data_IF_782769648491
#
_entry.id   IF_782769648491
#
_cell.length_a   1.000
_cell.length_b   1.000
_cell.length_c   1.000
_cell.angle_alpha   90.00
_cell.angle_beta   90.00
_cell.angle_gamma   90.00
#
_symmetry.space_group_name_H-M   'P 1'
#
loop_
_entity.id
_entity.type
_entity.pdbx_description
1 polymer ?
#
# COMPACT_ATOMS: atom_id res chain seq x y z
N UNK A 1 -23.11 15.59 -26.42
CA UNK A 1 -22.59 17.16 -27.68
C UNK A 1 -23.39 18.03 -26.55
N UNK A 2 -22.78 18.90 -25.52
CA UNK A 2 -23.66 19.66 -24.57
C UNK A 2 -22.65 20.73 -25.14
N UNK A 3 -23.56 21.97 -25.67
CA UNK A 3 -23.97 22.92 -25.61
C UNK A 3 -22.85 23.74 -25.06
N UNK A 4 -21.24 24.73 -25.86
CA UNK A 4 -20.88 25.32 -25.19
C UNK A 4 -21.54 27.11 -25.25
N UNK A 5 -21.88 27.24 -23.99
CA UNK A 5 -22.30 28.48 -23.41
C UNK A 5 -21.07 29.01 -23.62
N UNK A 6 -20.16 29.98 -24.69
CA UNK A 6 -19.51 31.21 -24.37
C UNK A 6 -20.02 31.91 -23.40
N UNK A 7 -19.86 32.25 -22.20
CA UNK A 7 -20.04 33.48 -21.73
C UNK A 7 -18.47 33.95 -22.19
N UNK A 8 -18.28 34.97 -23.46
CA UNK A 8 -17.25 35.54 -23.36
C UNK A 8 -17.10 36.81 -22.91
N UNK A 9 -16.14 36.85 -21.82
CA UNK A 9 -16.22 37.75 -20.78
C UNK A 9 -16.62 39.50 -21.98
N UNK A 10 -17.34 40.73 -21.13
CA UNK A 10 -17.52 41.73 -21.62
C UNK A 10 -16.29 42.05 -22.19
N UNK A 11 -16.89 43.10 -23.12
CA UNK A 11 -15.22 43.82 -24.03
C UNK A 11 -15.36 45.04 -22.82
N UNK A 12 -14.85 45.18 -21.87
CA UNK A 12 -14.82 46.11 -20.83
C UNK A 12 -12.99 46.66 -20.88
N UNK A 13 -13.28 47.47 -20.80
CA UNK A 13 -12.05 48.97 -21.60
C UNK A 13 -10.86 48.91 -19.47
N UNK A 14 -10.25 48.54 -19.67
CA UNK A 14 -9.07 49.11 -18.36
C UNK A 14 -9.88 50.09 -17.56
N UNK A 15 -10.40 51.02 -18.06
CA UNK A 15 -10.82 52.75 -17.71
C UNK A 15 -12.43 52.22 -16.63
N UNK A 16 -13.01 51.45 -17.77
CA UNK A 16 -14.59 50.51 -17.26
C UNK A 16 -14.55 49.97 -15.84
N UNK A 17 -13.05 49.25 -15.59
CA UNK A 17 -13.04 48.62 -14.12
C UNK A 17 -12.65 49.65 -13.34
N UNK A 18 -11.67 50.39 -13.62
CA UNK A 18 -11.25 51.57 -12.75
C UNK A 18 -12.77 52.37 -12.18
N UNK A 19 -13.60 52.66 -13.30
CA UNK A 19 -14.59 53.33 -13.02
C UNK A 19 -15.89 52.01 -11.84
N UNK A 20 -15.83 51.44 -12.39
CA UNK A 20 -16.64 50.50 -11.36
C UNK A 20 -15.65 49.83 -10.09
N UNK A 21 -14.50 49.88 -9.85
CA UNK A 21 -13.84 50.01 -8.63
C UNK A 21 -14.10 51.01 -7.94
N UNK A 22 -14.32 51.92 -8.11
CA UNK A 22 -14.46 53.59 -7.76
C UNK A 22 -15.86 53.75 -7.25
N UNK A 23 -16.69 52.98 -8.54
CA UNK A 23 -18.16 53.12 -7.59
C UNK A 23 -18.76 52.66 -6.92
N UNK A 24 -17.98 51.00 -6.75
CA UNK A 24 -18.43 50.22 -5.62
C UNK A 24 -17.84 50.50 -4.30
N UNK A 25 -16.77 51.32 -4.08
CA UNK A 25 -16.13 51.60 -2.84
C UNK A 25 -15.49 50.55 -2.05
N UNK A 26 -15.07 49.57 -3.07
CA UNK A 26 -14.71 48.01 -2.59
C UNK A 26 -13.37 47.78 -1.24
N UNK A 27 -13.48 47.58 -0.23
CA UNK A 27 -12.17 48.34 0.55
C UNK A 27 -11.76 46.95 0.59
N UNK A 28 -9.74 47.21 0.36
CA UNK A 28 -8.87 46.77 0.20
C UNK A 28 -8.32 45.73 -1.04
N UNK A 29 -7.80 46.71 -1.81
CA UNK A 29 -7.12 46.07 -3.38
C UNK A 29 -6.18 44.67 -3.09
N UNK A 30 -5.75 44.33 -1.93
CA UNK A 30 -5.15 43.15 -1.47
C UNK A 30 -6.26 41.55 -1.67
N UNK A 31 -7.04 42.04 -1.38
CA UNK A 31 -8.17 40.83 -1.41
C UNK A 31 -8.66 40.85 -2.61
N UNK A 32 -9.14 42.30 -3.14
CA UNK A 32 -9.28 41.94 -4.74
C UNK A 32 -8.52 41.40 -5.91
N UNK A 33 -6.93 41.68 -5.42
CA UNK A 33 -6.09 40.74 -6.12
C UNK A 33 -5.91 39.60 -6.24
N UNK A 34 -6.58 38.64 -5.13
CA UNK A 34 -6.54 37.48 -4.96
C UNK A 34 -7.84 36.43 -5.56
N UNK A 35 -9.04 37.96 -5.90
CA UNK A 35 -10.03 37.41 -6.19
C UNK A 35 -10.01 37.73 -7.74
N UNK A 36 -9.27 38.49 -8.21
CA UNK A 36 -8.94 38.76 -9.73
C UNK A 36 -8.20 37.76 -10.20
N UNK A 37 -7.43 36.92 -9.59
CA UNK A 37 -6.32 36.25 -9.70
C UNK A 37 -6.95 34.76 -10.01
N UNK A 38 -8.04 34.46 -8.80
CA UNK A 38 -8.81 33.01 -8.98
C UNK A 38 -10.04 33.49 -10.21
N UNK A 39 -10.43 34.77 -10.50
CA UNK A 39 -11.69 34.67 -11.85
C UNK A 39 -10.56 34.35 -12.89
N UNK A 40 -8.80 34.48 -13.18
CA UNK A 40 -8.40 34.76 -13.96
C UNK A 40 -8.38 33.05 -13.99
N UNK A 41 -7.80 32.41 -13.13
CA UNK A 41 -7.09 30.81 -12.84
C UNK A 41 -8.66 30.27 -13.66
N UNK A 42 -10.14 30.30 -12.63
CA UNK A 42 -11.39 29.96 -13.42
C UNK A 42 -11.73 29.89 -14.56
N UNK A 43 -11.08 30.81 -15.20
CA UNK A 43 -11.25 31.44 -16.72
C UNK A 43 -9.94 30.04 -17.63
N UNK A 44 -8.80 30.33 -17.22
CA UNK A 44 -8.18 29.56 -17.60
C UNK A 44 -8.01 28.01 -17.74
N UNK A 45 -8.50 27.78 -16.39
CA UNK A 45 -9.16 26.04 -16.56
C UNK A 45 -10.25 25.69 -17.17
N UNK A 46 -11.15 26.78 -17.62
CA UNK A 46 -12.34 26.44 -18.39
C UNK A 46 -11.78 26.52 -20.39
N UNK A 47 -10.91 27.07 -20.06
CA UNK A 47 -10.21 27.38 -21.97
C UNK A 47 -9.51 26.02 -21.72
N UNK A 48 -9.07 25.86 -20.38
CA UNK A 48 -8.24 24.48 -20.96
C UNK A 48 -8.83 22.56 -20.70
N UNK A 49 -10.50 22.94 -20.49
CA UNK A 49 -11.33 21.78 -20.23
C UNK A 49 -11.46 21.06 -21.55
N UNK A 50 -11.62 21.55 -22.57
CA UNK A 50 -11.24 20.86 -24.26
C UNK A 50 -9.44 20.64 -24.55
N UNK A 51 -8.60 21.35 -23.78
CA UNK A 51 -7.20 20.48 -23.75
C UNK A 51 -6.61 21.12 -25.06
N UNK A 52 -7.41 22.54 -25.68
CA UNK A 52 -7.04 23.49 -26.86
C UNK A 52 -7.21 24.91 -26.62
N UNK A 53 -5.78 25.52 -27.03
CA UNK A 53 -5.58 26.59 -26.45
C UNK A 53 -5.92 27.51 -27.88
N UNK A 54 -7.32 28.11 -28.14
CA UNK A 54 -7.25 28.45 -29.23
C UNK A 54 -6.67 29.89 -29.77
N UNK A 55 -6.77 30.61 -31.18
CA UNK A 55 -6.19 31.86 -31.27
C UNK A 55 -7.05 33.08 -30.05
N UNK A 56 -8.20 32.39 -30.01
CA UNK A 56 -9.71 33.52 -29.41
C UNK A 56 -9.26 33.50 -28.19
N UNK A 57 -9.01 32.27 -27.79
CA UNK A 57 -9.21 31.91 -26.24
C UNK A 57 -7.63 33.14 -25.61
N UNK A 58 -6.63 32.81 -26.67
CA UNK A 58 -5.22 33.28 -26.19
C UNK A 58 -5.55 35.28 -25.90
N UNK A 59 -6.18 35.64 -27.08
CA UNK A 59 -6.43 36.80 -27.04
C UNK A 59 -7.53 37.45 -25.92
N UNK A 60 -8.52 36.53 -25.49
CA UNK A 60 -9.18 36.70 -24.54
C UNK A 60 -8.25 36.51 -23.10
N UNK A 61 -7.33 35.59 -23.01
CA UNK A 61 -6.69 35.81 -21.81
C UNK A 61 -5.42 36.90 -21.93
N UNK A 62 -5.18 37.57 -22.68
CA UNK A 62 -4.16 38.68 -23.09
C UNK A 62 -5.41 39.80 -23.09
N UNK A 63 -6.48 39.66 -23.25
CA UNK A 63 -7.24 41.08 -22.57
C UNK A 63 -7.63 40.88 -21.44
N UNK A 64 -7.77 39.75 -20.60
CA UNK A 64 -8.36 39.86 -19.14
C UNK A 64 -6.85 39.92 -18.19
N UNK A 65 -5.63 39.81 -19.02
CA UNK A 65 -4.59 40.32 -18.23
C UNK A 65 -4.59 41.56 -18.37
N UNK A 66 -4.70 42.33 -19.33
CA UNK A 66 -4.82 43.66 -19.47
C UNK A 66 -6.22 44.46 -18.59
N UNK A 67 -7.03 43.75 -18.48
CA UNK A 67 -8.39 44.44 -18.08
C UNK A 67 -8.16 43.97 -16.42
N UNK A 68 -7.97 43.13 -15.94
CA UNK A 68 -7.25 42.94 -14.42
C UNK A 68 -6.07 43.44 -13.90
N UNK A 69 -4.93 44.21 -15.09
CA UNK A 69 -4.14 44.57 -14.28
C UNK A 69 -3.10 43.93 -13.46
N UNK A 70 -3.07 42.53 -13.99
CA UNK A 70 -2.37 41.75 -13.12
C UNK A 70 -0.66 41.55 -14.24
N UNK A 71 0.00 41.64 -12.99
CA UNK A 71 1.46 41.51 -13.23
C UNK A 71 2.02 40.53 -14.51
N UNK A 72 2.84 40.16 -15.04
CA UNK A 72 3.32 39.05 -16.45
C UNK A 72 3.92 37.91 -15.16
N UNK A 73 4.45 38.25 -13.71
CA UNK A 73 4.94 37.38 -12.83
C UNK A 73 3.60 36.16 -12.21
N UNK A 74 2.64 36.72 -12.07
CA UNK A 74 1.54 36.51 -11.54
C UNK A 74 1.19 35.60 -12.95
N UNK A 75 0.63 36.00 -13.72
CA UNK A 75 -0.30 35.26 -14.72
C UNK A 75 0.90 33.77 -15.31
N UNK A 76 2.23 34.11 -15.46
CA UNK A 76 2.96 33.03 -15.65
C UNK A 76 2.89 32.17 -14.21
N UNK A 77 2.78 32.68 -13.62
CA UNK A 77 2.61 31.43 -12.34
C UNK A 77 1.64 30.55 -12.39
N UNK A 78 0.34 31.78 -12.60
CA UNK A 78 -1.29 30.58 -12.81
C UNK A 78 -0.87 29.80 -13.62
N UNK A 79 -0.40 30.93 -14.65
CA UNK A 79 -0.32 29.65 -16.13
C UNK A 79 0.29 28.35 -16.16
N UNK A 80 1.34 28.71 -15.44
CA UNK A 80 2.16 27.69 -15.24
C UNK A 80 2.13 26.26 -14.01
N UNK A 81 1.01 26.84 -12.95
CA UNK A 81 0.21 25.60 -11.87
C UNK A 81 -1.07 25.04 -12.81
N UNK A 82 -1.75 25.57 -13.29
CA UNK A 82 -3.34 25.19 -14.41
C UNK A 82 -2.63 24.28 -15.23
N UNK A 83 -1.66 24.76 -16.31
CA UNK A 83 -0.98 23.91 -17.01
C UNK A 83 -0.18 22.07 -16.70
N UNK A 84 0.62 22.85 -15.62
CA UNK A 84 0.69 21.70 -15.01
C UNK A 84 -0.54 20.43 -14.14
N UNK A 85 -1.72 21.30 -13.97
CA UNK A 85 -2.51 20.69 -13.62
C UNK A 85 -3.63 19.90 -14.41
N UNK A 86 -3.52 20.58 -15.58
CA UNK A 86 -4.46 19.85 -16.81
C UNK A 86 -3.60 18.73 -17.30
N UNK A 87 -2.02 18.89 -17.36
CA UNK A 87 -1.18 18.05 -18.23
C UNK A 87 -1.00 16.53 -17.09
N UNK A 88 -0.81 17.06 -15.91
CA UNK A 88 -0.93 16.20 -14.92
C UNK A 88 -2.17 15.07 -14.92
N UNK A 89 -3.59 15.73 -15.13
CA UNK A 89 -4.75 14.91 -15.43
C UNK A 89 -5.03 14.36 -16.65
N UNK A 90 -4.33 14.73 -17.40
CA UNK A 90 -4.09 14.08 -18.90
C UNK A 90 -3.26 12.97 -18.94
N UNK A 91 -2.30 12.93 -18.07
CA UNK A 91 -1.21 11.85 -18.27
C UNK A 91 -2.12 10.89 -17.25
N UNK A 92 -2.69 10.97 -16.13
CA UNK A 92 -3.00 9.88 -15.37
C UNK A 92 -4.37 9.40 -15.93
N UNK A 93 -5.32 10.11 -16.49
CA UNK A 93 -5.65 9.50 -17.58
C UNK A 93 -5.07 8.48 -18.96
N UNK A 94 -4.40 8.88 -19.17
CA UNK A 94 -3.74 8.03 -20.22
C UNK A 94 -3.37 6.86 -19.56
N UNK A 95 -2.27 7.18 -18.69
CA UNK A 95 -1.63 6.34 -17.88
C UNK A 95 -2.75 4.82 -17.14
N UNK A 96 -4.13 5.28 -17.08
CA UNK A 96 -5.02 5.14 -15.90
C UNK A 96 -5.39 3.16 -16.69
N UNK A 97 -5.14 2.86 -17.50
CA UNK A 97 -5.32 1.17 -17.80
C UNK A 97 -4.42 0.41 -17.15
N UNK A 98 -3.10 1.06 -17.05
CA UNK A 98 -1.67 0.74 -16.79
C UNK A 98 -1.11 0.01 -17.77
N UNK A 99 -0.93 0.76 -18.64
CA UNK A 99 -0.39 0.23 -20.53
C UNK A 99 -0.23 2.11 -20.89
N UNK A 100 0.85 2.10 -21.81
CA UNK A 100 1.39 3.90 -22.48
C UNK A 100 1.27 3.02 -23.84
N UNK A 101 0.76 3.15 -25.18
CA UNK A 101 0.78 2.74 -26.39
C UNK A 101 2.02 3.87 -26.94
N UNK A 102 1.89 3.77 -27.69
CA UNK A 102 2.63 4.90 -28.83
C UNK A 102 2.23 6.24 -29.30
N UNK A 103 0.60 5.95 -29.34
CA UNK A 103 -0.35 7.11 -29.96
C UNK A 103 -0.85 7.58 -28.57
N UNK A 104 -0.64 7.34 -27.54
CA UNK A 104 -0.58 8.00 -26.73
C UNK A 104 0.43 8.85 -25.70
N UNK A 105 1.43 8.13 -26.04
CA UNK A 105 2.98 8.69 -25.91
C UNK A 105 3.05 10.33 -26.72
N UNK A 106 2.22 9.94 -28.67
CA UNK A 106 2.29 11.03 -29.27
C UNK A 106 1.44 12.32 -28.94
N UNK A 107 0.31 11.77 -27.72
CA UNK A 107 -1.28 12.80 -27.50
C UNK A 107 -0.61 13.60 -26.50
N UNK A 108 0.61 12.87 -25.77
CA UNK A 108 1.02 13.56 -24.60
C UNK A 108 2.49 14.70 -24.36
N UNK A 109 3.12 14.49 -25.87
CA UNK A 109 3.46 15.21 -26.66
C UNK A 109 3.03 16.62 -27.23
N UNK A 110 1.64 16.61 -27.96
CA UNK A 110 1.04 17.69 -28.74
C UNK A 110 0.45 17.70 -27.87
N UNK A 111 -0.16 17.53 -26.33
CA UNK A 111 -0.64 17.93 -25.43
C UNK A 111 0.47 19.04 -24.51
N UNK A 112 1.51 18.58 -24.17
CA UNK A 112 2.87 18.95 -23.70
C UNK A 112 3.15 20.38 -24.54
N UNK A 113 3.32 20.43 -26.18
CA UNK A 113 3.88 21.23 -26.81
C UNK A 113 2.37 22.27 -26.78
N UNK A 114 1.56 22.13 -26.92
CA UNK A 114 0.39 23.30 -26.71
C UNK A 114 0.15 23.92 -25.46
N UNK A 115 0.38 23.23 -24.29
CA UNK A 115 0.46 23.96 -22.92
C UNK A 115 1.77 24.86 -22.90
N UNK A 116 2.96 24.88 -23.36
CA UNK A 116 3.98 25.43 -23.56
C UNK A 116 5.29 24.71 -22.36
N UNK A 117 4.72 23.58 -21.81
CA UNK A 117 5.49 22.79 -20.58
C UNK A 117 6.36 22.37 -20.94
N UNK A 118 8.02 22.91 -20.10
CA UNK A 118 9.26 22.40 -19.97
C UNK A 118 9.40 20.81 -20.30
N UNK A 119 10.16 20.59 -20.85
CA UNK A 119 10.29 18.94 -20.93
C UNK A 119 10.57 18.36 -19.26
N UNK A 120 11.52 19.09 -18.71
CA UNK A 120 11.93 18.69 -17.15
C UNK A 120 10.59 18.80 -16.25
N UNK A 121 9.71 19.47 -16.50
CA UNK A 121 8.17 19.41 -15.85
C UNK A 121 7.25 18.37 -16.31
N UNK A 122 7.02 18.32 -17.47
CA UNK A 122 6.48 17.25 -18.02
C UNK A 122 6.91 15.30 -17.60
N UNK A 123 8.33 15.33 -17.77
CA UNK A 123 8.91 14.70 -17.33
C UNK A 123 8.71 14.10 -15.76
N UNK A 124 8.85 15.13 -15.08
CA UNK A 124 8.35 15.08 -13.38
C UNK A 124 6.89 14.33 -13.38
N UNK A 125 6.50 14.99 -13.92
CA UNK A 125 4.54 14.84 -13.62
C UNK A 125 4.88 13.27 -14.21
N UNK A 126 5.24 13.05 -14.95
CA UNK A 126 4.82 11.62 -15.95
C UNK A 126 5.01 10.52 -14.70
N UNK A 127 6.77 10.70 -14.01
CA UNK A 127 7.06 9.96 -13.00
C UNK A 127 6.80 9.87 -12.13
N UNK A 128 6.12 11.33 -11.42
CA UNK A 128 5.00 11.25 -10.15
C UNK A 128 3.87 10.31 -10.70
N UNK A 129 2.92 10.36 -11.71
CA UNK A 129 1.87 9.72 -11.97
C UNK A 129 1.84 8.15 -12.16
N UNK A 130 3.01 7.96 -12.95
CA UNK A 130 3.51 6.37 -12.91
C UNK A 130 3.84 5.55 -11.57
N UNK A 131 4.44 6.60 -10.97
CA UNK A 131 4.71 5.54 -9.66
C UNK A 131 3.52 5.90 -8.51
N UNK A 132 3.25 7.04 -9.06
CA UNK A 132 1.76 6.68 -8.26
C UNK A 132 0.59 5.62 -8.20
N UNK A 133 0.48 5.63 -9.77
CA UNK A 133 -0.31 4.39 -10.44
C UNK A 133 0.27 2.88 -9.54
N UNK A 134 1.59 2.40 -9.79
CA UNK A 134 2.50 1.34 -9.90
C UNK A 134 1.81 1.38 -8.08
N UNK A 135 2.10 2.03 -7.44
CA UNK A 135 2.02 2.38 -5.80
C UNK A 135 0.51 2.11 -5.31
N UNK A 136 -0.78 2.28 -6.04
CA UNK A 136 -2.02 2.07 -6.21
C UNK A 136 -2.21 0.52 -6.38
N UNK A 137 -1.54 0.12 -7.38
CA UNK A 137 -1.94 -1.55 -8.24
C UNK A 137 -1.11 -1.86 -6.89
N UNK A 138 -0.29 -1.79 -6.67
CA UNK A 138 0.66 -2.36 -5.57
C UNK A 138 -0.22 -2.63 -4.30
N UNK A 139 -0.59 -1.71 -3.53
CA UNK A 139 -1.41 -0.97 -2.56
C UNK A 139 -2.49 -1.99 -2.54
N UNK A 140 -3.00 -2.43 -3.92
CA UNK A 140 -4.44 -3.06 -4.13
C UNK A 140 -4.19 -4.67 -3.91
N UNK A 141 -3.23 -4.99 -5.06
CA UNK A 141 -2.63 -6.34 -4.56
C UNK A 141 -2.40 -6.96 -3.17
N UNK A 142 -1.31 -5.96 -2.72
CA UNK A 142 -1.09 -6.62 -1.16
C UNK A 142 -2.36 -6.26 -0.12
N UNK A 143 -2.94 -6.12 -0.50
CA UNK A 143 -4.45 -5.80 0.51
C UNK A 143 -5.32 -6.71 1.51
N UNK A 144 -4.91 -8.05 1.28
CA UNK A 144 -4.91 -9.08 1.83
C UNK A 144 -3.81 -9.65 2.62
N UNK A 145 -2.84 -8.69 2.43
CA UNK A 145 -1.39 -9.04 2.55
C UNK A 145 -0.74 -10.41 2.12
N UNK A 146 -0.96 -10.74 1.08
CA UNK A 146 -0.40 -11.69 -0.02
C UNK A 146 0.14 -11.00 -1.44
N UNK A 147 1.25 -11.85 -2.05
CA UNK A 147 1.75 -11.26 -3.34
C UNK A 147 1.23 -12.82 -4.00
N UNK A 148 0.52 -12.75 -4.85
CA UNK A 148 0.57 -14.15 -6.07
C UNK A 148 1.59 -13.93 -6.95
N UNK A 149 2.27 -14.58 -7.63
CA UNK A 149 3.18 -14.55 -8.73
C UNK A 149 2.32 -14.49 -9.91
N UNK A 150 1.25 -13.58 -10.44
CA UNK A 150 0.17 -13.54 -11.19
C UNK A 150 0.03 -11.80 -10.50
N UNK A 151 0.02 -11.52 -9.63
CA UNK A 151 -0.11 -9.81 -9.15
C UNK A 151 1.40 -9.43 -9.21
N UNK A 152 2.25 -10.46 -8.64
CA UNK A 152 3.93 -9.80 -8.90
C UNK A 152 4.34 -9.25 -10.53
N UNK A 153 3.84 -10.20 -11.77
CA UNK A 153 4.05 -9.78 -12.88
C UNK A 153 2.69 -8.61 -13.52
N UNK A 154 1.92 -8.88 -13.44
CA UNK A 154 0.85 -7.88 -13.50
C UNK A 154 1.76 -6.59 -12.49
N UNK A 155 1.94 -6.10 -11.72
CA UNK A 155 2.73 -5.21 -11.40
C UNK A 155 4.06 -4.51 -12.12
N UNK A 156 4.75 -5.75 -12.10
CA UNK A 156 6.08 -5.74 -12.93
C UNK A 156 5.76 -5.07 -14.86
N UNK A 157 4.76 -5.68 -15.31
CA UNK A 157 4.41 -5.44 -16.64
C UNK A 157 3.82 -3.95 -16.60
N UNK A 158 2.99 -3.74 -15.90
CA UNK A 158 2.52 -2.47 -15.29
C UNK A 158 3.61 -1.17 -15.24
N UNK A 159 4.42 -1.56 -14.68
CA UNK A 159 5.89 -0.56 -14.57
C UNK A 159 7.13 -0.54 -15.48
N UNK A 160 7.11 -1.94 -16.38
CA UNK A 160 7.83 -2.02 -17.93
C UNK A 160 7.22 -1.56 -18.81
N UNK A 161 6.06 -1.17 -19.22
CA UNK A 161 4.80 -0.47 -19.97
C UNK A 161 5.29 0.74 -19.52
N UNK A 162 5.08 1.34 -18.58
CA UNK A 162 5.31 3.11 -18.48
C UNK A 162 7.01 3.13 -18.04
N UNK A 163 7.69 2.52 -18.35
CA UNK A 163 9.18 2.99 -18.44
C UNK A 163 9.60 3.40 -16.89
N UNK A 164 9.09 2.90 -16.31
CA UNK A 164 9.12 3.30 -14.46
C UNK A 164 10.33 2.29 -13.77
N UNK A 165 11.24 2.99 -13.08
CA UNK A 165 12.00 1.71 -12.48
C UNK A 165 11.30 1.50 -10.94
N UNK A 166 11.23 0.11 -10.47
CA UNK A 166 10.64 0.22 -9.39
C UNK A 166 11.47 -0.13 -8.28
N UNK A 167 12.33 0.89 -7.67
CA UNK A 167 13.28 0.83 -7.10
C UNK A 167 12.24 1.26 -5.77
N UNK A 168 11.89 0.34 -4.68
CA UNK A 168 11.07 0.48 -3.37
C UNK A 168 12.56 0.52 -2.12
N UNK A 169 11.57 1.17 -1.36
CA UNK A 169 12.68 1.14 0.20
C UNK A 169 13.08 -0.14 0.71
N UNK A 170 13.79 -0.81 1.46
CA UNK A 170 14.40 -1.78 2.32
C UNK A 170 13.07 -2.60 2.44
N UNK A 171 12.81 -1.41 3.32
CA UNK A 171 11.75 -2.12 4.65
C UNK A 171 10.75 -2.54 3.38
N UNK A 172 10.02 -1.38 2.48
CA UNK A 172 8.40 -2.27 1.80
C UNK A 172 9.92 -3.41 0.88
N UNK A 173 10.25 -3.56 0.31
CA UNK A 173 11.31 -4.70 -0.04
C UNK A 173 10.66 -6.14 0.86
N UNK A 174 11.63 -6.02 2.08
CA UNK A 174 11.31 -7.01 3.03
C UNK A 174 9.42 -7.29 3.12
N UNK A 175 8.90 -6.29 2.98
CA UNK A 175 7.57 -6.78 3.67
C UNK A 175 6.61 -7.50 2.44
N UNK A 176 7.08 -7.14 1.03
CA UNK A 176 6.80 -7.42 -0.09
C UNK A 176 7.03 -8.95 -0.06
N UNK A 177 8.86 -9.74 -0.12
CA UNK A 177 8.94 -10.57 0.33
C UNK A 177 8.29 -11.63 1.46
N UNK A 178 7.90 -11.22 2.47
CA UNK A 178 6.87 -11.72 3.33
C UNK A 178 5.47 -12.02 2.87
N UNK A 179 5.36 -11.22 1.89
CA UNK A 179 3.91 -11.09 1.38
C UNK A 179 3.93 -12.49 0.51
N UNK A 180 5.05 -12.36 -0.70
CA UNK A 180 5.04 -13.75 -1.34
C UNK A 180 5.44 -14.60 -1.03
N UNK A 181 6.46 -15.28 0.70
CA UNK A 181 6.40 -16.13 1.20
C UNK A 181 4.72 -16.80 1.84
N UNK A 182 4.21 -15.36 2.29
CA UNK A 182 2.91 -16.37 2.85
C UNK A 182 2.26 -16.68 1.77
N UNK A 183 2.15 -16.18 0.50
CA UNK A 183 1.17 -16.82 -0.38
C UNK A 183 2.00 -18.29 -0.93
N UNK A 184 3.36 -18.26 -1.31
CA UNK A 184 3.53 -20.37 -1.21
C UNK A 184 3.45 -20.67 -0.09
N UNK A 185 3.48 -20.62 0.85
CA UNK A 185 3.16 -21.19 2.33
C UNK A 185 1.83 -21.96 2.08
N UNK A 186 0.91 -20.90 1.40
CA UNK A 186 -0.82 -21.36 1.26
C UNK A 186 -0.93 -22.01 0.07
N UNK A 187 0.02 -21.69 -1.18
CA UNK A 187 -0.72 -22.50 -2.26
C UNK A 187 0.41 -23.18 -3.32
N UNK A 188 1.96 -23.17 -2.57
CA UNK A 188 3.27 -23.57 -3.34
C UNK A 188 3.23 -24.90 -2.20
N UNK A 189 3.91 -25.52 -2.75
CA UNK A 189 4.74 -27.29 -1.59
C UNK A 189 5.41 -27.05 -0.55
N UNK A 190 5.11 -27.17 0.70
CA UNK A 190 5.80 -26.28 1.90
C UNK A 190 7.59 -26.87 1.81
N UNK A 191 8.60 -25.91 2.21
CA UNK A 191 9.36 -26.57 2.33
C UNK A 191 10.33 -27.51 3.15
N UNK A 192 11.21 -28.41 3.08
CA UNK A 192 11.46 -29.76 3.01
C UNK A 192 13.15 -29.17 3.59
N UNK A 193 12.70 -28.84 5.13
CA UNK A 193 13.72 -28.65 6.25
C UNK A 193 15.03 -30.36 6.85
N UNK A 194 15.82 -30.31 6.46
CA UNK A 194 17.19 -30.86 7.14
C UNK A 194 16.94 -31.26 8.30
N UNK A 195 16.56 -31.95 8.73
CA UNK A 195 17.12 -32.52 10.60
C UNK A 195 17.54 -33.96 10.97
N UNK A 196 18.49 -33.79 12.01
CA UNK A 196 19.44 -35.33 12.18
C UNK A 196 18.18 -35.81 12.86
N UNK A 197 16.74 -35.81 13.05
CA UNK A 197 15.60 -36.97 13.92
C UNK A 197 15.40 -37.52 13.08
N UNK A 198 15.27 -38.87 13.58
CA UNK A 198 14.73 -39.85 12.67
C UNK A 198 13.12 -39.31 13.22
N UNK A 199 12.97 -39.21 11.66
CA UNK A 199 11.46 -39.15 11.06
C UNK A 199 10.48 -40.47 10.73
N UNK A 200 9.20 -40.71 11.06
CA UNK A 200 8.61 -41.62 10.40
C UNK A 200 8.33 -41.91 8.65
N UNK A 201 7.84 -42.90 8.49
CA UNK A 201 8.03 -43.30 6.92
C UNK A 201 6.53 -42.17 6.45
N UNK A 202 7.26 -41.83 5.39
CA UNK A 202 6.29 -40.46 4.79
C UNK A 202 6.17 -39.25 5.32
N UNK A 203 7.08 -39.05 6.67
CA UNK A 203 6.65 -37.95 7.64
C UNK A 203 8.20 -36.83 7.12
N UNK A 204 8.02 -35.54 6.68
CA UNK A 204 8.40 -34.70 6.64
C UNK A 204 8.11 -33.21 7.60
N UNK A 205 9.63 -32.80 7.49
CA UNK A 205 9.95 -31.67 8.13
C UNK A 205 9.80 -30.36 7.53
N UNK A 206 9.12 -29.17 8.14
CA UNK A 206 8.89 -28.17 7.41
C UNK A 206 9.27 -26.88 7.98
N UNK A 207 9.68 -26.78 9.11
CA UNK A 207 10.13 -25.96 9.92
C UNK A 207 10.75 -25.95 11.09
N UNK A 208 11.55 -25.77 11.22
CA UNK A 208 13.17 -25.46 12.73
C UNK A 208 13.20 -24.26 13.38
N UNK A 209 13.15 -24.38 14.68
CA UNK A 209 13.06 -22.83 15.12
C UNK A 209 13.81 -23.32 16.31
N UNK A 210 15.05 -22.47 16.99
CA UNK A 210 15.42 -22.56 18.73
C UNK A 210 14.12 -22.28 19.63
N UNK A 211 13.66 -22.65 20.31
CA UNK A 211 12.75 -22.50 21.40
C UNK A 211 12.97 -22.68 22.56
N UNK A 212 12.33 -22.36 23.88
CA UNK A 212 12.00 -22.63 25.29
C UNK A 212 10.41 -23.09 25.47
N UNK A 213 10.49 -24.36 26.16
CA UNK A 213 9.12 -24.58 26.64
C UNK A 213 8.97 -24.01 28.11
N UNK A 214 7.76 -24.24 28.24
CA UNK A 214 6.76 -23.50 29.32
C UNK A 214 5.68 -24.93 29.69
N UNK A 215 5.16 -24.77 30.48
CA UNK A 215 3.63 -25.35 31.15
C UNK A 215 3.45 -24.56 32.29
N UNK A 216 1.82 -24.11 32.28
CA UNK A 216 0.68 -23.67 33.33
C UNK A 216 1.21 -24.53 34.79
N UNK A 217 1.65 -24.18 36.12
CA UNK A 217 1.69 -24.52 36.79
C UNK A 217 0.15 -24.91 37.69
N UNK A 218 -0.05 -26.45 38.23
CA UNK A 218 -1.48 -26.97 38.48
C UNK A 218 -2.34 -26.21 39.35
N UNK A 219 -1.93 -25.47 39.95
CA UNK A 219 -2.17 -24.76 41.17
C UNK A 219 -2.31 -23.21 40.98
N UNK A 220 -1.43 -22.37 40.15
CA UNK A 220 -1.61 -20.67 39.65
C UNK A 220 -2.56 -20.29 39.41
N UNK A 221 -2.86 -19.16 39.39
CA UNK A 221 -4.03 -18.41 38.52
C UNK A 221 -3.59 -18.65 37.23
N UNK A 222 -4.78 -19.34 36.37
CA UNK A 222 -4.41 -19.63 34.65
C UNK A 222 -3.99 -17.89 34.39
N UNK A 223 -2.70 -18.35 33.52
CA UNK A 223 -2.39 -16.69 33.12
C UNK A 223 -3.11 -16.39 31.96
N UNK A 224 -3.57 -15.28 32.33
CA UNK A 224 -5.06 -14.51 31.86
C UNK A 224 -4.03 -13.91 30.47
N UNK A 225 -4.76 -15.05 29.39
CA UNK A 225 -3.91 -13.75 28.31
C UNK A 225 -4.34 -12.72 28.29
N UNK A 226 -2.86 -11.94 28.35
CA UNK A 226 -3.28 -10.54 27.54
C UNK A 226 -4.45 -10.42 26.75
N UNK A 227 -5.29 -9.39 26.41
CA UNK A 227 -6.55 -9.66 25.65
C UNK A 227 -6.06 -10.13 24.40
N UNK A 228 -7.21 -10.80 23.57
CA UNK A 228 -7.52 -11.06 22.17
C UNK A 228 -6.50 -11.97 21.67
N UNK A 229 -6.99 -13.34 21.79
CA UNK A 229 -6.64 -14.51 20.96
C UNK A 229 -6.68 -14.49 19.90
N UNK A 230 -5.27 -14.31 18.73
CA UNK A 230 -5.67 -14.02 17.63
C UNK A 230 -6.20 -15.26 16.54
N UNK A 231 -7.06 -16.05 16.95
CA UNK A 231 -7.23 -17.87 16.60
C UNK A 231 -8.31 -17.41 15.62
N UNK A 232 -9.51 -16.16 15.83
CA UNK A 232 -10.57 -16.08 14.86
C UNK A 232 -10.10 -15.49 13.45
N UNK A 233 -8.99 -14.64 13.62
CA UNK A 233 -8.57 -13.47 12.26
C UNK A 233 -7.28 -14.05 11.47
N UNK A 234 -6.27 -14.97 11.78
CA UNK A 234 -5.08 -15.81 11.34
C UNK A 234 -6.15 -16.52 10.30
N UNK A 235 -7.61 -17.23 10.67
CA UNK A 235 -7.85 -18.88 10.28
C UNK A 235 -8.58 -18.58 8.83
N UNK A 236 -8.82 -17.31 8.81
CA UNK A 236 -9.59 -16.83 7.58
C UNK A 236 -9.40 -16.14 6.65
N UNK A 237 -8.07 -15.73 6.12
CA UNK A 237 -7.41 -15.34 5.32
C UNK A 237 -7.87 -13.37 6.30
N UNK A 238 -8.44 -13.06 7.05
CA UNK A 238 -9.01 -11.35 7.44
C UNK A 238 -7.62 -11.39 8.30
N UNK A 239 -6.64 -10.84 7.70
CA UNK A 239 -5.70 -10.13 8.18
C UNK A 239 -5.96 -8.73 8.49
N UNK A 240 -6.86 -8.37 7.87
CA UNK A 240 -7.66 -7.22 8.33
C UNK A 240 -7.97 -6.62 9.81
N UNK A 241 -7.37 -5.95 10.49
CA UNK A 241 -7.49 -4.79 11.33
C UNK A 241 -6.73 -4.26 12.15
N UNK A 242 -5.37 -5.17 12.47
CA UNK A 242 -4.80 -4.75 13.79
C UNK A 242 -3.48 -5.92 13.71
N UNK A 243 -2.62 -5.62 13.23
CA UNK A 243 -1.23 -5.62 13.84
C UNK A 243 -0.67 -5.16 15.21
N UNK A 244 -1.56 -4.35 15.68
CA UNK A 244 -1.86 -3.01 16.92
C UNK A 244 -1.93 -4.57 17.92
N UNK A 245 -2.87 -5.59 17.99
CA UNK A 245 -3.25 -6.19 19.01
C UNK A 245 -2.82 -7.44 19.19
N UNK A 246 -1.70 -8.16 19.07
CA UNK A 246 -1.30 -8.94 18.85
C UNK A 246 -0.46 -9.25 20.15
N UNK A 247 -0.75 -9.66 21.16
CA UNK A 247 0.09 -9.36 22.53
C UNK A 247 1.08 -10.39 23.07
N UNK A 248 2.21 -9.77 23.51
CA UNK A 248 3.56 -11.19 24.21
C UNK A 248 2.48 -11.92 25.40
N UNK A 249 2.38 -12.98 25.28
CA UNK A 249 2.26 -13.91 26.46
C UNK A 249 2.88 -13.93 27.85
N UNK A 250 2.58 -13.95 29.10
CA UNK A 250 3.01 -13.43 30.03
C UNK A 250 3.27 -14.61 30.71
N UNK A 251 4.66 -14.85 30.63
CA UNK A 251 5.77 -16.76 30.83
C UNK A 251 5.91 -16.58 32.99
N UNK A 252 5.13 -15.40 33.53
CA UNK A 252 5.27 -14.58 34.36
C UNK A 252 4.54 -15.55 35.34
N UNK A 253 4.74 -16.82 35.62
CA UNK A 253 4.08 -17.88 36.63
C UNK A 253 3.82 -19.24 35.92
N UNK A 254 4.48 -19.13 35.06
CA UNK A 254 4.81 -20.70 34.61
C UNK A 254 6.17 -21.11 34.25
N UNK A 255 6.59 -22.83 34.78
CA UNK A 255 7.55 -23.14 34.85
C UNK A 255 8.25 -23.46 33.62
N UNK A 256 9.01 -22.89 33.32
CA UNK A 256 10.25 -23.62 32.18
C UNK A 256 10.46 -24.61 32.43
N UNK A 257 10.15 -25.54 31.33
CA UNK A 257 10.60 -27.16 31.30
C UNK A 257 11.90 -27.81 30.51
N UNK A 258 12.50 -26.75 29.62
CA UNK A 258 13.56 -27.12 28.97
C UNK A 258 13.59 -26.17 28.13
N UNK A 259 14.94 -25.55 27.42
CA UNK A 259 15.67 -25.15 26.09
C UNK A 259 15.42 -25.94 25.02
N UNK A 260 15.68 -26.24 23.74
CA UNK A 260 15.78 -27.15 22.83
C UNK A 260 15.35 -26.34 21.34
N UNK A 261 14.71 -27.29 20.37
CA UNK A 261 14.53 -27.43 18.99
C UNK A 261 13.28 -27.68 18.79
N UNK A 262 12.50 -26.76 18.40
CA UNK A 262 11.16 -27.07 17.64
C UNK A 262 11.16 -27.33 16.67
N UNK A 263 10.68 -28.63 16.11
CA UNK A 263 10.73 -28.83 14.60
C UNK A 263 8.79 -29.41 14.70
N UNK A 264 8.41 -28.25 13.21
CA UNK A 264 7.24 -28.96 12.75
C UNK A 264 6.93 -29.93 11.63
N UNK A 265 6.46 -30.97 11.47
CA UNK A 265 6.55 -32.04 10.72
C UNK A 265 4.88 -32.07 10.10
N UNK A 266 4.74 -32.67 9.01
CA UNK A 266 3.58 -33.45 8.33
C UNK A 266 2.79 -34.06 9.47
N UNK A 267 2.78 -34.25 10.54
CA UNK A 267 2.44 -35.42 11.13
C UNK A 267 2.56 -34.82 12.56
N UNK A 268 2.88 -34.21 13.46
CA UNK A 268 3.16 -33.60 14.74
C UNK A 268 4.37 -32.48 14.87
N UNK A 269 4.13 -32.12 15.82
CA UNK A 269 5.21 -31.02 16.81
C UNK A 269 5.83 -31.72 17.32
N UNK A 270 7.42 -31.76 17.23
CA UNK A 270 8.50 -32.27 18.23
C UNK A 270 9.59 -31.53 19.18
N UNK A 271 9.45 -31.19 20.37
CA UNK A 271 9.82 -30.14 20.88
C UNK A 271 11.22 -31.18 21.14
N UNK A 272 12.48 -30.79 21.10
CA UNK A 272 13.54 -31.67 21.43
C UNK A 272 14.14 -30.93 22.56
N UNK A 273 14.59 -30.68 23.69
CA UNK A 273 14.97 -30.44 25.20
C UNK A 273 16.45 -30.75 25.41
N UNK A 274 17.04 -29.93 25.95
CA UNK A 274 18.29 -30.98 26.42
C UNK A 274 17.93 -31.99 27.70
N UNK A 275 17.26 -32.26 28.14
CA UNK A 275 16.96 -32.95 29.31
C UNK A 275 15.22 -33.68 28.59
N UNK A 276 14.45 -33.14 28.34
CA UNK A 276 12.88 -33.43 28.23
C UNK A 276 12.40 -33.04 26.76
N UNK A 277 11.66 -33.90 26.13
CA UNK A 277 10.85 -33.81 24.57
C UNK A 277 9.97 -33.43 25.08
N UNK A 278 9.07 -32.64 23.97
CA UNK A 278 7.34 -33.16 23.83
C UNK A 278 6.99 -33.03 22.42
N UNK A 279 6.06 -34.07 22.29
CA UNK A 279 5.42 -34.73 21.23
C UNK A 279 3.78 -34.16 20.93
N UNK A 280 3.61 -33.38 20.22
CA UNK A 280 2.40 -33.50 20.17
C UNK A 280 1.42 -33.91 18.26
N UNK A 281 0.76 -34.60 18.21
CA UNK A 281 0.37 -35.06 16.90
C UNK A 281 -0.65 -34.20 16.41
N UNK A 282 -0.74 -33.76 15.38
CA UNK A 282 -1.11 -32.40 14.62
C UNK A 282 -3.07 -33.61 14.80
N UNK A 283 -3.24 -34.50 14.54
CA UNK A 283 -4.68 -35.20 15.10
C UNK A 283 -4.84 -35.11 16.36
N UNK A 284 -4.34 -34.70 17.60
CA UNK A 284 -4.12 -34.77 18.73
C UNK A 284 -4.38 -32.90 19.49
N UNK A 285 -4.42 -31.91 18.36
CA UNK A 285 -4.47 -30.93 18.87
C UNK A 285 -5.77 -30.31 18.68
N UNK A 286 -5.92 -29.90 19.65
CA UNK A 286 -7.54 -29.17 19.42
C UNK A 286 -7.14 -27.95 18.95
N UNK A 287 -6.49 -27.02 19.29
CA UNK A 287 -5.89 -25.39 18.63
C UNK A 287 -4.59 -24.71 19.10
N UNK A 288 -4.15 -23.81 18.28
CA UNK A 288 -3.09 -22.68 18.76
C UNK A 288 -3.54 -21.56 18.63
N UNK A 289 -2.47 -20.91 19.78
CA UNK A 289 -2.47 -19.31 19.62
C UNK A 289 -1.32 -19.32 19.30
N UNK A 290 -0.94 -18.38 18.32
CA UNK A 290 0.26 -17.43 18.61
C UNK A 290 0.48 -16.03 19.29
N UNK A 291 1.61 -15.77 19.95
CA UNK A 291 1.87 -14.46 20.49
C UNK A 291 3.02 -13.58 19.54
N UNK A 292 3.48 -12.40 20.65
CA UNK A 292 4.75 -12.13 19.82
C UNK A 292 6.25 -12.72 20.33
N UNK A 293 6.01 -13.40 21.05
CA UNK A 293 6.98 -14.24 21.76
C UNK A 293 6.65 -15.87 21.79
N UNK A 294 6.31 -16.39 21.12
CA UNK A 294 5.58 -17.64 20.84
C UNK A 294 4.52 -18.34 20.73
N UNK A 295 3.97 -19.66 20.65
CA UNK A 295 2.94 -20.18 20.21
C UNK A 295 2.57 -21.08 21.20
N UNK A 296 0.76 -20.54 22.07
CA UNK A 296 0.41 -21.73 22.65
C UNK A 296 -0.74 -23.11 22.36
N UNK A 297 -0.34 -23.80 22.27
CA UNK A 297 -0.73 -25.12 22.03
C UNK A 297 -1.78 -25.66 22.89
N UNK A 298 -3.13 -25.72 22.04
CA UNK A 298 -4.30 -26.57 22.91
C UNK A 298 -4.59 -27.79 23.06
N UNK A 299 -4.45 -28.69 23.24
CA UNK A 299 -3.96 -30.24 23.49
C UNK A 299 -5.70 -31.31 23.75
N UNK A 300 -5.82 -31.93 23.25
CA UNK A 300 -7.61 -32.73 23.61
C UNK A 300 -7.51 -33.34 24.73
N UNK A 301 -5.98 -33.93 24.98
CA UNK A 301 -6.05 -34.02 26.00
C UNK A 301 -4.40 -33.56 27.27
N UNK A 302 -4.30 -33.73 28.43
CA UNK A 302 -3.14 -33.03 29.03
C UNK A 302 -2.96 -31.78 28.97
N UNK A 303 -1.65 -31.47 29.67
CA UNK A 303 -1.24 -30.09 29.36
C UNK A 303 -1.10 -28.96 28.36
N UNK A 304 -1.58 -27.53 28.28
CA UNK A 304 -1.76 -26.64 27.78
C UNK A 304 -0.26 -26.13 27.25
N UNK A 305 1.07 -26.40 26.29
CA UNK A 305 2.29 -25.97 26.43
C UNK A 305 2.24 -24.60 25.97
N UNK A 306 3.12 -23.84 26.44
CA UNK A 306 3.44 -22.77 25.47
C UNK A 306 4.97 -22.72 24.83
N UNK A 307 5.53 -22.29 23.65
CA UNK A 307 7.04 -22.83 23.42
C UNK A 307 6.90 -21.24 22.70
N UNK A 308 8.11 -20.95 23.36
CA UNK A 308 8.60 -19.33 23.71
C UNK A 308 9.90 -19.54 22.15
N UNK A 309 9.67 -18.45 21.07
CA UNK A 309 10.66 -18.18 20.10
C UNK A 309 10.16 -16.98 19.44
N UNK A 310 10.76 -15.95 18.95
CA UNK A 310 10.62 -14.56 18.71
C UNK A 310 10.25 -14.74 16.92
N UNK A 311 11.49 -15.32 16.27
CA UNK A 311 11.43 -15.27 14.66
C UNK A 311 10.62 -16.15 14.39
N UNK A 312 10.00 -15.74 13.44
CA UNK A 312 9.03 -16.50 12.43
C UNK A 312 7.90 -17.51 12.80
N UNK A 313 7.14 -16.92 13.68
CA UNK A 313 5.88 -16.99 14.45
C UNK A 313 4.97 -16.98 13.88
N UNK A 314 5.07 -16.05 12.44
CA UNK A 314 3.85 -16.09 11.61
C UNK A 314 3.75 -17.26 10.60
N UNK A 315 5.50 -17.50 9.69
CA UNK A 315 5.44 -18.40 9.41
C UNK A 315 5.02 -20.07 9.86
N UNK A 316 6.15 -20.11 10.60
CA UNK A 316 5.53 -20.96 11.67
C UNK A 316 3.61 -21.05 11.87
N UNK A 317 3.36 -20.25 12.19
CA UNK A 317 1.82 -20.66 12.28
C UNK A 317 0.94 -21.16 11.47
N UNK A 318 1.41 -20.46 9.70
CA UNK A 318 0.70 -20.58 9.39
C UNK A 318 0.96 -21.82 8.12
N UNK A 319 2.23 -22.41 8.72
CA UNK A 319 2.63 -23.62 7.80
C UNK A 319 1.48 -24.99 8.46
N UNK A 320 2.06 -24.53 10.19
CA UNK A 320 0.86 -25.30 11.23
C UNK A 320 -1.04 -25.34 10.76
N UNK A 321 -0.84 -24.15 10.21
CA UNK A 321 -2.46 -23.95 10.14
C UNK A 321 -2.33 -24.69 8.80
N UNK A 322 -1.90 -24.72 7.60
CA UNK A 322 -2.43 -25.57 6.85
C UNK A 322 -1.94 -27.27 6.67
N UNK A 323 -0.83 -27.57 7.85
CA UNK A 323 -0.63 -29.07 7.69
C UNK A 323 -2.06 -29.17 8.50
N UNK A 324 -2.60 -28.87 9.96
CA UNK A 324 -4.12 -29.41 10.59
C UNK A 324 -5.28 -29.03 9.34
N UNK A 325 -4.94 -28.53 8.24
CA UNK A 325 -6.18 -28.68 7.50
C UNK A 325 -6.04 -30.10 6.34
N UNK A 326 -4.84 -30.20 6.18
CA UNK A 326 -4.51 -31.36 5.71
C UNK A 326 -4.58 -32.95 6.15
N UNK A 327 -4.42 -32.32 8.10
CA UNK A 327 -4.38 -33.89 8.61
C UNK A 327 -5.32 -34.68 9.27
#
# INVERSE_FOLDING_TARGET
>A
MATRRSRTPLPLQPDQVLELAAKYRSHSYRQLGRRLETFYRSYFERCLADRILTPEEKGTLLHLKTVLGLSDKVVNKIHNEVAEAVYRKTVDQAISDGRIDSEELAFLKSVQEELKLPNHVADRIYTEEATGLIARALSRAVSDRRLSPEEDQEIRAIARSLGAQMEFPEKTQTLLDRYRLYWLIENAELPLMKTDQKLLKNETCHFIVDSTWYEAQSQGKKPRPGGFVARSKIIRGDYHRSTEDVQRFATEGMKMQDVGVLLLTNRRLLFKGKKKGLIIRLKDMKDFHPFLNGVQFERKKGKNPFVAFDLGIDIFSLMLFRLLREA
#
